data_IF_866700188223
#
_entry.id   IF_866700188223
#
_cell.length_a   1.000
_cell.length_b   1.000
_cell.length_c   1.000
_cell.angle_alpha   90.00
_cell.angle_beta   90.00
_cell.angle_gamma   90.00
#
_symmetry.space_group_name_H-M   'P 1'
#
loop_
_entity.id
_entity.type
_entity.pdbx_description
1 polymer ?
#
# COMPACT_ATOMS: atom_id res chain seq x y z
N UNK A 1 2.37 -25.57 -31.29
CA UNK A 1 3.07 -24.66 -30.95
C UNK A 1 2.38 -24.27 -29.48
N UNK A 2 3.27 -25.05 -28.61
CA UNK A 2 2.91 -24.74 -27.27
C UNK A 2 3.77 -24.50 -25.86
N UNK A 3 4.98 -24.35 -26.33
CA UNK A 3 6.02 -24.41 -25.19
C UNK A 3 6.78 -23.62 -24.92
N UNK A 4 6.83 -21.88 -25.73
CA UNK A 4 7.59 -21.37 -25.62
C UNK A 4 7.06 -19.53 -24.82
N UNK A 5 5.87 -19.92 -24.36
CA UNK A 5 5.51 -18.43 -23.41
C UNK A 5 6.25 -19.02 -21.68
N UNK A 6 6.69 -20.12 -21.79
CA UNK A 6 7.09 -20.22 -19.97
C UNK A 6 8.79 -20.52 -19.46
N UNK A 7 9.16 -19.53 -21.02
CA UNK A 7 10.91 -19.39 -20.60
C UNK A 7 10.95 -18.12 -20.67
N UNK A 8 9.99 -16.73 -20.95
CA UNK A 8 10.41 -15.93 -20.89
C UNK A 8 9.54 -14.81 -19.42
N UNK A 9 9.38 -15.71 -18.56
CA UNK A 9 9.30 -15.39 -17.42
C UNK A 9 10.21 -15.97 -16.08
N UNK A 10 11.09 -16.99 -16.36
CA UNK A 10 11.98 -16.88 -15.16
C UNK A 10 13.33 -16.28 -15.35
N UNK A 11 13.36 -15.46 -16.69
CA UNK A 11 14.55 -14.70 -17.31
C UNK A 11 14.46 -13.33 -16.47
N UNK A 12 13.49 -12.63 -15.99
CA UNK A 12 13.39 -12.02 -14.91
C UNK A 12 13.77 -12.02 -13.79
N UNK A 13 13.85 -12.82 -13.12
CA UNK A 13 14.10 -13.50 -11.94
C UNK A 13 15.51 -13.60 -11.64
N UNK A 14 16.71 -13.63 -12.79
CA UNK A 14 18.30 -14.40 -12.98
C UNK A 14 18.98 -12.93 -13.18
N UNK A 15 18.49 -11.37 -13.88
CA UNK A 15 19.42 -10.50 -13.99
C UNK A 15 19.24 -9.57 -12.55
N UNK A 16 18.79 -10.17 -11.58
CA UNK A 16 18.69 -9.54 -10.53
C UNK A 16 19.77 -9.49 -9.16
N UNK A 17 20.68 -10.02 -10.13
CA UNK A 17 22.36 -10.57 -9.19
C UNK A 17 23.45 -10.34 -9.39
N UNK A 18 23.56 -9.73 -10.77
CA UNK A 18 24.40 -8.86 -11.36
C UNK A 18 24.65 -7.18 -11.63
N UNK A 19 25.13 -6.83 -11.20
CA UNK A 19 25.80 -5.83 -11.56
C UNK A 19 25.12 -4.95 -10.39
N UNK A 20 25.83 -3.81 -9.63
CA UNK A 20 25.92 -2.67 -8.93
C UNK A 20 25.91 -1.37 -9.63
N UNK A 21 24.36 -0.63 -10.24
CA UNK A 21 24.47 -0.05 -10.46
C UNK A 21 23.03 0.47 -10.15
N UNK A 22 23.36 2.29 -9.66
CA UNK A 22 21.27 2.38 -9.33
C UNK A 22 20.46 2.65 -9.56
N UNK A 23 19.81 1.15 -9.05
CA UNK A 23 18.46 0.99 -9.65
C UNK A 23 17.72 2.25 -8.91
N UNK A 24 17.16 3.11 -9.87
CA UNK A 24 16.41 3.67 -9.35
C UNK A 24 14.66 3.03 -9.52
N UNK A 25 14.39 3.37 -8.36
CA UNK A 25 13.30 1.94 -7.19
C UNK A 25 11.87 2.75 -8.55
N UNK A 26 11.02 1.99 -8.24
CA UNK A 26 9.49 2.23 -8.93
C UNK A 26 8.70 3.09 -8.41
N UNK A 27 8.49 4.07 -8.53
CA UNK A 27 6.89 4.60 -7.91
C UNK A 27 6.25 5.11 -9.70
N UNK A 28 4.87 4.24 -9.38
CA UNK A 28 3.59 5.08 -10.48
C UNK A 28 3.08 5.37 -9.20
N UNK A 29 2.38 6.60 -9.92
CA UNK A 29 0.92 6.94 -9.75
C UNK A 29 0.61 7.29 -10.47
N UNK A 30 -0.95 6.63 -10.44
CA UNK A 30 -2.19 6.58 -11.55
C UNK A 30 -3.28 7.54 -11.04
N UNK A 31 -3.68 8.38 -11.15
CA UNK A 31 -4.95 8.97 -11.82
C UNK A 31 -5.94 8.53 -12.76
N UNK A 32 -7.03 8.07 -12.35
CA UNK A 32 -7.92 7.32 -13.50
C UNK A 32 -9.56 8.01 -13.44
N UNK A 33 -9.97 7.85 -14.21
CA UNK A 33 -11.75 8.46 -14.53
C UNK A 33 -11.78 7.26 -14.62
N UNK A 34 -12.88 6.84 -14.81
CA UNK A 34 -13.96 5.51 -15.13
C UNK A 34 -15.19 5.97 -15.57
N UNK A 35 -15.80 5.42 -16.50
CA UNK A 35 -17.67 5.30 -17.33
C UNK A 35 -18.20 5.28 -15.82
N UNK A 36 -19.11 5.36 -15.70
CA UNK A 36 -20.53 4.69 -14.45
C UNK A 36 -20.17 2.91 -14.76
N UNK A 37 -20.16 2.55 -16.07
CA UNK A 37 -20.25 0.73 -16.45
C UNK A 37 -19.26 0.37 -15.50
N UNK A 38 -18.27 0.69 -16.15
CA UNK A 38 -16.79 0.44 -16.07
C UNK A 38 -16.41 0.46 -14.19
N UNK A 39 -16.95 1.45 -13.91
CA UNK A 39 -17.09 1.64 -12.23
C UNK A 39 -17.34 1.23 -11.28
N UNK A 40 -18.93 0.99 -11.64
CA UNK A 40 -19.88 -0.57 -11.28
C UNK A 40 -18.93 -1.62 -11.19
N UNK A 41 -18.67 -2.26 -12.67
CA UNK A 41 -18.89 -3.33 -13.14
C UNK A 41 -17.27 -4.02 -12.20
N UNK A 42 -15.98 -3.06 -12.76
CA UNK A 42 -14.95 -3.34 -12.04
C UNK A 42 -14.42 -2.93 -11.02
N UNK A 43 -14.10 -1.65 -10.35
CA UNK A 43 -14.53 -1.17 -9.36
C UNK A 43 -14.84 -1.66 -8.26
N UNK A 44 -16.06 -1.16 -7.77
CA UNK A 44 -17.15 -1.84 -6.64
C UNK A 44 -17.46 -2.97 -7.26
N UNK A 45 -17.24 -3.71 -8.39
CA UNK A 45 -17.23 -5.35 -8.07
C UNK A 45 -15.71 -5.91 -6.82
N UNK A 46 -14.89 -5.23 -7.81
CA UNK A 46 -13.44 -5.76 -6.92
C UNK A 46 -13.60 -5.28 -5.67
N UNK A 47 -14.08 -4.56 -5.22
CA UNK A 47 -14.44 -3.81 -3.53
C UNK A 47 -15.06 -4.99 -2.64
N UNK A 48 -16.29 -5.65 -3.38
CA UNK A 48 -17.13 -6.11 -2.57
C UNK A 48 -17.17 -7.66 -2.77
N UNK A 49 -15.93 -7.85 -3.81
CA UNK A 49 -15.78 -9.51 -3.79
C UNK A 49 -14.58 -9.53 -3.18
N UNK A 50 -13.81 -8.40 -2.98
CA UNK A 50 -12.73 -8.62 -1.90
C UNK A 50 -13.17 -8.42 -0.31
N UNK A 51 -13.14 -9.42 0.22
CA UNK A 51 -13.23 -9.26 1.65
C UNK A 51 -13.03 -8.08 2.43
N UNK A 52 -13.75 -7.32 2.73
CA UNK A 52 -13.13 -6.10 3.65
C UNK A 52 -12.99 -6.11 4.82
N UNK A 53 -11.26 -5.96 4.92
CA UNK A 53 -10.90 -5.77 6.66
C UNK A 53 -11.72 -5.06 7.08
N UNK A 54 -12.38 -5.62 8.33
CA UNK A 54 -12.79 -4.57 9.27
C UNK A 54 -12.01 -4.31 10.18
N UNK A 55 -11.77 -2.59 10.54
CA UNK A 55 -10.52 -2.56 11.02
C UNK A 55 -11.18 -2.47 12.94
N UNK A 56 -10.30 -3.17 14.18
CA UNK A 56 -10.71 -3.78 14.94
C UNK A 56 -11.03 -2.48 15.79
N UNK A 57 -11.61 -2.99 16.98
CA UNK A 57 -11.83 -2.17 18.08
C UNK A 57 -10.72 -1.42 18.66
N UNK A 58 -10.87 -0.07 19.53
CA UNK A 58 -10.05 1.14 20.05
C UNK A 58 -9.03 0.59 20.99
N UNK A 59 -8.80 -0.71 21.30
CA UNK A 59 -8.07 -1.18 21.83
C UNK A 59 -7.14 -0.97 20.70
N UNK A 60 -5.20 -0.32 21.69
CA UNK A 60 -4.59 -0.52 20.62
C UNK A 60 -3.34 -1.50 21.43
N UNK A 61 -3.18 -2.12 22.52
CA UNK A 61 -2.20 -3.17 22.61
C UNK A 61 -1.60 -4.37 21.78
N UNK A 62 -0.69 -4.55 21.01
CA UNK A 62 -0.50 -5.55 20.45
C UNK A 62 -1.22 -5.09 18.66
N UNK A 63 -1.19 -3.71 18.65
CA UNK A 63 -1.92 -3.48 17.24
C UNK A 63 -1.03 -2.83 16.68
N UNK A 64 -0.94 -2.24 15.50
CA UNK A 64 -0.47 -1.25 14.82
C UNK A 64 -1.53 -0.11 13.98
N UNK A 65 -0.80 0.99 14.41
CA UNK A 65 -2.62 1.95 13.44
C UNK A 65 -1.02 2.74 12.96
N UNK A 66 -2.01 3.07 11.44
CA UNK A 66 -2.01 3.62 10.61
C UNK A 66 -2.58 4.90 10.33
N UNK A 67 -2.25 6.30 10.43
CA UNK A 67 -2.95 7.52 9.92
C UNK A 67 -2.17 7.69 8.80
N UNK A 68 -3.67 8.29 8.02
CA UNK A 68 -3.12 8.42 6.55
C UNK A 68 -3.61 9.78 6.06
N UNK A 69 -2.64 10.71 6.08
CA UNK A 69 -2.53 12.25 5.06
C UNK A 69 -3.17 12.32 4.00
N UNK A 70 -4.29 12.78 3.61
CA UNK A 70 -4.66 12.64 2.43
C UNK A 70 -4.13 14.48 1.76
N UNK A 71 -3.62 14.28 0.09
CA UNK A 71 -3.33 15.18 -0.17
C UNK A 71 -4.62 16.39 -0.27
N UNK A 72 -5.71 15.89 -0.49
CA UNK A 72 -6.75 17.08 -0.59
C UNK A 72 -7.87 16.36 0.30
N UNK A 73 -8.59 17.37 0.77
CA UNK A 73 -9.86 17.13 1.24
C UNK A 73 -11.28 16.29 0.42
N UNK A 74 -11.24 16.48 -0.93
CA UNK A 74 -12.22 15.93 -1.51
C UNK A 74 -12.31 14.36 -1.04
N UNK A 75 -11.00 14.21 -1.19
CA UNK A 75 -10.79 12.68 -1.04
C UNK A 75 -11.62 11.89 0.30
N UNK A 76 -11.62 12.54 1.49
CA UNK A 76 -12.13 11.89 2.99
C UNK A 76 -14.00 11.47 2.76
N UNK A 77 -14.55 11.09 1.42
CA UNK A 77 -15.33 10.59 1.06
C UNK A 77 -14.94 9.17 0.24
N UNK A 78 -13.67 8.76 0.74
CA UNK A 78 -13.39 8.04 -0.80
C UNK A 78 -13.54 6.48 0.07
N UNK A 79 -13.35 5.67 -0.44
CA UNK A 79 -12.70 4.18 -0.32
C UNK A 79 -11.31 3.96 -0.27
N UNK A 80 -11.06 3.87 1.06
CA UNK A 80 -9.44 3.26 1.07
C UNK A 80 -9.04 1.87 0.82
N UNK A 81 -8.47 1.76 -0.11
CA UNK A 81 -7.85 0.12 -0.13
C UNK A 81 -6.25 0.30 0.34
N UNK A 82 -5.72 -0.27 1.11
CA UNK A 82 -4.28 -0.64 1.31
C UNK A 82 -3.87 -2.18 1.49
N UNK A 83 -2.83 -2.45 0.46
CA UNK A 83 -2.53 -3.74 0.13
C UNK A 83 -1.01 -3.89 0.58
N UNK A 84 -0.27 -5.17 1.45
CA UNK A 84 0.66 -5.27 1.78
C UNK A 84 0.97 -6.37 1.07
N UNK A 85 2.52 -6.05 0.47
CA UNK A 85 3.17 -7.23 -0.47
C UNK A 85 4.27 -8.12 0.16
N UNK A 86 4.42 -7.57 1.31
CA UNK A 86 5.17 -8.96 2.05
C UNK A 86 3.85 -9.67 2.91
N UNK A 87 2.52 -9.18 2.82
CA UNK A 87 1.61 -10.63 3.07
C UNK A 87 0.72 -10.95 1.83
N UNK A 88 1.08 -10.27 1.05
CA UNK A 88 0.60 -10.59 -0.19
C UNK A 88 -0.75 -10.50 0.04
N UNK A 89 -1.93 -9.55 0.51
CA UNK A 89 -3.34 -9.13 0.69
C UNK A 89 -3.27 -7.71 1.18
N UNK A 90 -4.50 -7.86 0.52
CA UNK A 90 -5.45 -6.42 1.63
C UNK A 90 -5.15 -6.44 2.92
N UNK A 91 -4.67 -4.84 3.67
CA UNK A 91 -4.70 -5.13 5.02
C UNK A 91 -6.08 -4.48 5.68
N UNK A 92 -6.51 -3.53 4.44
CA UNK A 92 -7.23 -2.49 5.10
C UNK A 92 -8.00 -2.43 3.29
N UNK A 93 -9.98 -2.84 3.72
CA UNK A 93 -10.49 -2.05 2.81
C UNK A 93 -11.86 -1.37 3.11
N UNK A 94 -11.96 0.47 3.03
CA UNK A 94 -13.14 0.57 4.12
C UNK A 94 -13.08 1.74 3.28
N UNK A 95 -14.18 2.58 3.56
CA UNK A 95 -14.64 4.06 4.25
C UNK A 95 -12.98 4.73 4.35
N UNK A 96 -12.81 6.26 4.09
CA UNK A 96 -11.45 6.74 4.53
C UNK A 96 -12.17 7.09 6.12
N UNK A 97 -10.37 6.98 7.16
CA UNK A 97 -10.52 6.99 8.26
C UNK A 97 -9.04 7.62 8.79
N UNK A 98 -9.03 8.58 9.33
CA UNK A 98 -7.63 9.55 9.55
C UNK A 98 -6.82 8.80 10.18
N UNK A 99 -7.42 7.52 10.97
CA UNK A 99 -7.16 6.81 11.95
C UNK A 99 -7.39 5.12 11.40
N UNK A 100 -6.58 4.69 11.24
CA UNK A 100 -6.53 2.47 10.80
C UNK A 100 -5.87 2.07 11.48
N UNK A 101 -6.75 1.07 12.24
CA UNK A 101 -6.01 0.35 13.49
C UNK A 101 -5.92 -1.00 13.26
N UNK A 102 -5.41 -1.60 12.55
CA UNK A 102 -5.17 -3.74 12.28
C UNK A 102 -4.42 -4.23 13.37
N UNK A 103 -4.53 -5.54 13.38
CA UNK A 103 -3.63 -6.44 13.63
C UNK A 103 -2.25 -7.10 12.92
N UNK A 104 -1.75 -6.62 14.34
CA UNK A 104 -0.14 -6.80 13.75
C UNK A 104 -0.26 -8.43 13.47
N UNK A 105 -0.01 -8.99 12.15
CA UNK A 105 0.71 -10.18 11.67
C UNK A 105 2.26 -10.89 12.68
N UNK A 106 2.22 -11.67 13.51
CA UNK A 106 3.65 -11.87 14.23
C UNK A 106 4.40 -12.11 13.16
N UNK A 107 4.53 -12.07 12.21
CA UNK A 107 5.74 -12.38 10.69
C UNK A 107 6.18 -11.27 10.59
N UNK A 108 5.41 -9.93 10.76
CA UNK A 108 5.86 -8.40 9.91
C UNK A 108 6.17 -7.98 11.43
N UNK A 109 5.77 -8.10 12.81
CA UNK A 109 6.41 -7.41 14.08
C UNK A 109 7.87 -8.39 14.41
N UNK A 110 8.88 -7.51 14.18
CA UNK A 110 9.79 -7.51 15.27
C UNK A 110 9.53 -8.27 16.18
N UNK A 111 10.27 -9.85 16.04
CA UNK A 111 10.44 -11.19 16.55
C UNK A 111 11.47 -12.09 16.75
N UNK A 112 11.80 -13.02 17.27
CA UNK A 112 12.45 -14.47 16.87
C UNK A 112 12.01 -14.74 15.83
N UNK A 113 11.08 -15.05 15.45
CA UNK A 113 10.12 -15.66 14.55
C UNK A 113 10.35 -14.91 13.28
N UNK A 114 10.47 -13.46 12.97
CA UNK A 114 10.24 -12.59 12.07
C UNK A 114 11.52 -11.67 11.44
N UNK A 115 12.57 -12.19 12.12
CA UNK A 115 13.89 -11.66 11.70
C UNK A 115 13.51 -11.59 10.22
N UNK A 116 13.57 -11.97 9.52
CA UNK A 116 13.27 -11.69 7.83
C UNK A 116 13.05 -10.39 7.00
N UNK A 117 11.65 -9.95 8.29
CA UNK A 117 10.76 -8.57 7.78
C UNK A 117 11.27 -7.63 8.82
N UNK A 118 11.56 -7.77 10.00
CA UNK A 118 11.99 -6.57 11.32
C UNK A 118 11.09 -5.46 10.96
N UNK A 119 10.00 -5.49 10.81
CA UNK A 119 8.22 -4.35 11.07
C UNK A 119 8.53 -3.92 9.59
N UNK A 120 9.41 -4.30 8.25
CA UNK A 120 9.63 -3.73 6.90
C UNK A 120 8.51 -3.95 5.98
N UNK A 121 7.65 -3.51 5.44
CA UNK A 121 6.60 -3.73 4.50
C UNK A 121 6.68 -2.66 3.16
N UNK A 122 6.39 -2.98 2.11
CA UNK A 122 6.07 -2.55 0.34
C UNK A 122 4.62 -2.34 0.51
N UNK A 123 3.82 -1.02 0.85
CA UNK A 123 2.20 -0.84 0.31
C UNK A 123 2.05 -0.17 -0.68
N UNK A 124 1.13 -0.77 -1.46
CA UNK A 124 -0.04 0.02 -2.27
C UNK A 124 -1.28 0.55 -1.90
N UNK A 125 -1.05 1.61 -2.25
CA UNK A 125 -2.32 2.58 -1.55
C UNK A 125 -3.85 3.22 -2.53
N UNK A 126 -4.32 2.78 -2.66
CA UNK A 126 -5.87 3.56 -3.16
C UNK A 126 -6.84 3.81 -2.68
N UNK A 127 -7.11 4.90 -3.20
CA UNK A 127 -8.31 5.75 -3.01
C UNK A 127 -9.29 5.59 -4.39
N UNK A 128 -10.76 5.47 -3.69
CA UNK A 128 -11.71 5.03 -4.82
C UNK A 128 -13.03 6.49 -4.45
N UNK A 129 -12.68 7.19 -5.23
CA UNK A 129 -13.91 8.82 -5.34
C UNK A 129 -15.23 8.32 -5.72
N UNK A 130 -16.05 7.72 -5.26
CA UNK A 130 -17.14 7.23 -5.90
C UNK A 130 -17.94 8.41 -6.18
N UNK A 131 -18.17 9.36 -6.07
CA UNK A 131 -19.07 10.47 -6.20
C UNK A 131 -18.11 10.70 -7.58
N UNK A 132 -16.97 10.92 -8.06
CA UNK A 132 -16.68 11.40 -9.20
C UNK A 132 -15.90 10.50 -10.36
N UNK A 133 -16.27 8.87 -9.72
CA UNK A 133 -15.46 8.02 -10.28
C UNK A 133 -14.64 8.10 -10.73
N UNK A 134 -12.96 8.04 -9.85
CA UNK A 134 -11.98 8.47 -9.73
C UNK A 134 -11.26 7.61 -8.88
N UNK A 135 -10.15 7.01 -9.33
CA UNK A 135 -9.21 6.21 -8.76
C UNK A 135 -7.78 6.30 -8.32
N UNK A 136 -7.46 6.84 -7.54
CA UNK A 136 -6.10 7.35 -7.22
C UNK A 136 -4.94 5.97 -6.22
N UNK A 137 -4.14 5.61 -7.58
CA UNK A 137 -3.70 4.50 -7.00
C UNK A 137 -1.83 4.89 -6.70
N UNK A 138 -0.93 4.30 -5.49
CA UNK A 138 0.21 4.64 -5.16
C UNK A 138 0.91 2.98 -5.36
N UNK A 139 1.66 3.21 -6.39
CA UNK A 139 2.74 1.30 -6.24
C UNK A 139 4.00 1.71 -6.37
N UNK A 140 4.73 1.72 -5.56
CA UNK A 140 6.56 2.12 -5.20
C UNK A 140 6.80 1.03 -3.97
N UNK A 141 8.12 0.70 -5.09
CA UNK A 141 9.06 -0.31 -4.87
C UNK A 141 9.41 0.02 -3.11
N UNK A 142 9.69 1.09 -2.54
CA UNK A 142 10.34 1.85 -1.38
C UNK A 142 9.30 1.36 -0.44
N UNK A 143 10.45 0.51 0.62
CA UNK A 143 10.22 -0.16 1.74
C UNK A 143 10.21 0.74 3.28
N UNK A 144 9.27 0.72 3.87
CA UNK A 144 9.30 1.21 5.21
C UNK A 144 8.48 0.67 6.19
N UNK A 145 9.33 0.61 7.33
CA UNK A 145 9.00 0.58 8.48
C UNK A 145 7.51 0.60 9.27
N UNK A 146 6.49 -0.24 8.47
CA UNK A 146 5.20 -0.09 8.53
C UNK A 146 4.86 -0.84 10.18
N UNK A 147 5.45 -2.08 10.37
CA UNK A 147 4.76 -3.06 11.39
C UNK A 147 5.44 -2.86 12.36
N UNK A 148 5.23 -1.60 13.13
CA UNK A 148 5.72 -1.35 14.89
C UNK A 148 4.64 -1.52 15.74
N UNK A 149 4.32 -2.44 16.93
CA UNK A 149 3.40 -2.37 17.93
C UNK A 149 3.35 -1.11 18.60
N UNK A 150 2.37 -1.19 18.72
CA UNK A 150 1.55 0.61 19.50
C UNK A 150 2.47 1.75 19.18
N UNK A 151 3.09 1.81 17.90
CA UNK A 151 2.99 2.83 17.38
C UNK A 151 2.02 3.42 16.42
N UNK A 152 2.39 4.37 15.89
CA UNK A 152 1.67 5.44 14.56
C UNK A 152 2.74 5.49 13.53
N UNK A 153 2.11 4.98 12.29
CA UNK A 153 3.05 5.12 11.13
C UNK A 153 2.24 6.54 10.31
N UNK A 154 2.35 7.15 10.23
CA UNK A 154 1.89 8.13 9.52
C UNK A 154 2.26 8.01 7.93
N UNK A 155 1.13 7.96 6.93
CA UNK A 155 1.64 7.79 5.73
C UNK A 155 0.76 9.33 5.12
N UNK A 156 1.85 9.53 4.38
CA UNK A 156 1.22 10.82 4.09
C UNK A 156 1.51 10.49 2.41
N UNK A 157 0.03 10.73 2.07
CA UNK A 157 -0.36 10.01 0.26
C UNK A 157 0.21 11.50 -0.25
N UNK A 158 0.34 11.41 -1.76
CA UNK A 158 1.06 12.75 -2.46
C UNK A 158 -0.20 12.56 -3.83
N UNK A 159 -0.67 13.65 -4.52
CA UNK A 159 -1.57 14.01 -5.45
C UNK A 159 -0.84 13.60 -6.48
N UNK A 160 0.67 13.45 -6.61
CA UNK A 160 1.29 13.17 -7.25
C UNK A 160 2.78 12.45 -7.50
N UNK A 161 3.66 12.01 -8.18
CA UNK A 161 4.72 11.18 -8.32
C UNK A 161 5.84 12.78 -7.47
N UNK A 162 6.82 12.21 -6.34
CA UNK A 162 8.08 13.31 -6.64
C UNK A 162 9.48 12.48 -6.61
N UNK A 163 10.38 13.45 -6.31
CA UNK A 163 11.67 12.28 -6.89
C UNK A 163 12.14 12.73 -4.69
N UNK A 164 12.73 12.12 -4.25
CA UNK A 164 13.35 11.92 -2.72
C UNK A 164 15.20 12.60 -3.26
N UNK A 165 15.50 12.95 -1.62
CA UNK A 165 17.00 13.13 -1.67
C UNK A 165 18.27 12.09 -2.53
N UNK A 166 17.63 10.88 -3.05
CA UNK A 166 18.53 10.31 -3.77
C UNK A 166 18.09 9.86 -5.35
N UNK A 167 16.79 11.09 -5.92
CA UNK A 167 16.36 11.19 -7.07
C UNK A 167 15.56 9.72 -6.99
N UNK A 168 15.27 9.15 -5.78
CA UNK A 168 13.95 7.82 -5.88
C UNK A 168 12.09 8.41 -6.21
N UNK A 169 11.99 7.89 -7.14
CA UNK A 169 10.34 8.22 -6.83
C UNK A 169 9.79 7.92 -6.08
N UNK A 170 8.47 8.53 -5.99
CA UNK A 170 7.52 8.31 -4.41
C UNK A 170 6.37 8.74 -4.59
N UNK A 171 5.34 8.09 -4.28
CA UNK A 171 4.15 8.97 -4.23
C UNK A 171 3.42 8.71 -2.97
N UNK A 172 3.92 7.86 -2.04
CA UNK A 172 3.53 8.32 -0.59
C UNK A 172 4.51 8.34 0.44
N UNK A 173 5.06 9.23 1.45
CA UNK A 173 6.28 8.60 2.52
C UNK A 173 5.53 8.15 3.62
N UNK A 174 6.47 7.47 4.42
CA UNK A 174 5.78 6.72 5.40
C UNK A 174 6.95 7.30 6.87
N UNK A 175 6.35 7.61 8.13
CA UNK A 175 6.83 8.14 9.25
C UNK A 175 6.65 7.56 10.45
N UNK A 176 7.24 7.01 10.95
CA UNK A 176 6.72 6.56 12.65
C UNK A 176 6.43 7.99 13.48
N UNK A 177 5.79 8.06 13.95
CA UNK A 177 4.92 9.10 14.95
C UNK A 177 4.90 8.45 16.64
N UNK A 178 6.02 8.66 17.87
CA UNK A 178 5.86 8.05 19.17
C UNK A 178 4.19 8.45 19.61
N UNK A 179 4.19 9.39 19.07
CA UNK A 179 2.80 10.26 19.47
C UNK A 179 1.81 9.68 18.95
N UNK A 180 0.28 9.15 19.82
CA UNK A 180 -0.87 9.18 19.75
C UNK A 180 -1.76 10.24 20.20
#
# INVERSE_FOLDING_TARGET
MKRIIAVLTILFIFTYQSQGSNMSGMAVFHKQSWSEEDFKNIILNEINTTNPFKPLADDYAGKVAINIELPEESLRNSIVKIYSFVMQKNIYIGPYKEKIIISADKKMVKSEESEKYDGMDILDLSFIDKNNRITYTCEQEKIYKIWQLNKMVTIQFLSRKKLDENDQPYCYAAQITDSL
#
